data_IF_546269324716
#
_entry.id   IF_546269324716
#
_cell.length_a   1.000
_cell.length_b   1.000
_cell.length_c   1.000
_cell.angle_alpha   90.00
_cell.angle_beta   90.00
_cell.angle_gamma   90.00
#
_symmetry.space_group_name_H-M   'P 1'
#
loop_
_entity.id
_entity.type
_entity.pdbx_description
1 polymer ?
#
# COMPACT_ATOMS: atom_id res chain seq x y z
N UNK A 1 10.80 37.47 -14.73
CA UNK A 1 11.97 36.57 -14.54
C UNK A 1 12.03 35.90 -13.27
N UNK A 2 11.97 34.35 -12.90
CA UNK A 2 12.48 33.71 -12.15
C UNK A 2 10.99 33.96 -11.21
N UNK A 3 10.09 32.66 -11.26
CA UNK A 3 10.19 31.43 -11.05
C UNK A 3 10.87 31.02 -9.41
N UNK A 4 9.59 30.83 -8.33
CA UNK A 4 10.68 29.72 -7.54
C UNK A 4 9.46 28.95 -7.16
N UNK A 5 8.78 28.24 -7.76
CA UNK A 5 8.10 27.01 -7.42
C UNK A 5 9.24 25.90 -6.53
N UNK A 6 9.14 25.72 -4.86
CA UNK A 6 9.38 24.38 -4.38
C UNK A 6 8.85 24.47 -3.18
N UNK A 7 7.28 24.35 -2.26
CA UNK A 7 7.44 23.81 -0.92
C UNK A 7 7.21 22.30 -1.39
N UNK A 8 8.32 21.67 -0.86
CA UNK A 8 7.83 20.60 0.29
C UNK A 8 7.15 19.40 0.41
N UNK A 9 6.68 18.52 -0.03
CA UNK A 9 6.05 17.45 -0.40
C UNK A 9 5.36 17.32 1.06
N UNK A 10 3.59 17.44 0.65
CA UNK A 10 2.91 16.70 1.21
C UNK A 10 2.83 14.94 1.33
N UNK A 11 4.10 14.68 2.51
CA UNK A 11 3.78 13.22 2.97
C UNK A 11 2.98 13.25 4.13
N UNK A 12 1.23 13.19 4.04
CA UNK A 12 0.43 12.71 4.86
C UNK A 12 1.06 11.06 5.32
N UNK A 13 1.39 10.62 6.68
CA UNK A 13 1.78 9.21 7.32
C UNK A 13 0.12 8.67 7.18
N UNK A 14 -0.62 8.66 6.55
CA UNK A 14 -1.80 7.73 7.26
C UNK A 14 -2.28 7.44 5.03
N UNK A 15 -1.73 6.69 4.97
CA UNK A 15 -2.43 5.56 4.06
C UNK A 15 -1.18 4.12 3.51
N UNK A 16 -1.06 3.69 4.18
CA UNK A 16 0.25 2.58 4.32
C UNK A 16 0.72 2.40 2.25
N UNK A 17 1.47 2.60 2.06
CA UNK A 17 2.20 2.17 0.93
C UNK A 17 2.44 1.19 0.83
N UNK A 18 1.01 0.55 -0.11
CA UNK A 18 0.33 -0.56 -0.54
C UNK A 18 1.52 -1.29 -1.57
N UNK A 19 2.65 -1.93 -1.20
CA UNK A 19 3.49 -2.75 -1.86
C UNK A 19 3.62 -2.23 -3.38
N UNK A 20 4.28 -1.50 -3.28
CA UNK A 20 5.30 -1.24 -4.83
C UNK A 20 6.06 -2.29 -5.62
N UNK A 21 6.46 -3.04 -4.40
CA UNK A 21 7.09 -3.88 -4.76
C UNK A 21 6.71 -5.53 -3.71
N UNK A 22 7.69 -6.84 -4.49
CA UNK A 22 7.34 -8.10 -3.92
C UNK A 22 7.96 -7.99 -2.25
N UNK A 23 7.26 -8.49 -1.29
CA UNK A 23 7.73 -8.53 0.17
C UNK A 23 8.83 -10.01 -0.12
N UNK A 24 8.91 -10.82 -1.01
CA UNK A 24 9.43 -12.19 -0.83
C UNK A 24 10.78 -12.03 -1.93
N UNK A 25 10.76 -11.47 -2.78
CA UNK A 25 11.90 -10.93 -3.91
C UNK A 25 12.23 -9.89 -4.22
N UNK A 26 11.79 -8.79 -3.78
CA UNK A 26 11.77 -7.14 -3.79
C UNK A 26 11.44 -6.51 -5.34
N UNK A 27 11.32 -7.35 -5.97
CA UNK A 27 10.72 -7.30 -7.45
C UNK A 27 9.52 -6.12 -7.43
N UNK A 28 10.23 -5.28 -7.95
CA UNK A 28 8.92 -3.86 -8.43
C UNK A 28 7.34 -4.81 -9.13
N UNK A 29 6.43 -4.65 -8.16
CA UNK A 29 4.96 -5.30 -8.81
C UNK A 29 4.73 -4.14 -10.40
N UNK A 30 4.23 -4.68 -11.33
CA UNK A 30 3.98 -3.68 -12.46
C UNK A 30 2.57 -2.70 -12.19
N UNK A 31 2.30 -1.70 -12.67
CA UNK A 31 1.22 -1.03 -12.33
C UNK A 31 -0.28 -1.76 -12.48
N UNK A 32 -0.36 -2.89 -12.94
CA UNK A 32 -1.33 -3.52 -13.34
C UNK A 32 -1.54 -4.60 -12.02
N UNK A 33 -0.36 -5.27 -11.29
CA UNK A 33 -0.17 -5.43 -10.32
C UNK A 33 -0.56 -5.14 -9.00
N UNK A 34 -0.10 -3.82 -8.94
CA UNK A 34 -0.48 -3.38 -8.01
C UNK A 34 -1.77 -2.47 -7.75
N UNK A 35 -2.56 -2.56 -8.66
CA UNK A 35 -3.75 -2.33 -8.58
C UNK A 35 -4.65 -3.83 -8.52
N UNK A 36 -4.70 -4.75 -9.27
CA UNK A 36 -4.74 -6.17 -8.50
C UNK A 36 -4.77 -6.16 -7.05
N UNK A 37 -3.46 -5.80 -6.86
CA UNK A 37 -3.48 -6.14 -5.38
C UNK A 37 -4.38 -4.75 -4.07
N UNK A 38 -4.60 -3.84 -4.82
CA UNK A 38 -5.62 -2.81 -4.52
C UNK A 38 -7.09 -3.48 -4.45
N UNK A 39 -7.42 -3.81 -5.58
CA UNK A 39 -9.18 -4.58 -5.80
C UNK A 39 -9.25 -5.78 -4.95
N UNK A 40 -8.45 -6.83 -5.65
CA UNK A 40 -8.84 -8.11 -5.10
C UNK A 40 -7.60 -8.51 -3.54
N UNK A 41 -7.16 -7.59 -2.92
CA UNK A 41 -6.38 -7.77 -1.68
C UNK A 41 -5.13 -9.13 -1.97
N UNK A 42 -5.41 -9.77 -2.63
CA UNK A 42 -4.40 -10.54 -3.16
C UNK A 42 -3.64 -10.88 -4.06
N UNK A 43 -2.36 -11.01 -4.06
CA UNK A 43 -1.91 -11.14 -5.58
C UNK A 43 -0.49 -12.24 -5.49
N UNK A 44 -0.65 -13.38 -6.12
CA UNK A 44 0.61 -14.00 -6.27
C UNK A 44 1.79 -13.39 -7.52
N UNK A 45 2.85 -13.44 -6.78
CA UNK A 45 3.74 -12.47 -7.45
C UNK A 45 4.60 -13.85 -8.38
N UNK A 46 4.01 -13.27 -9.77
CA UNK A 46 5.10 -14.56 -10.81
C UNK A 46 6.44 -14.77 -10.99
N UNK A 47 7.25 -13.82 -10.26
CA UNK A 47 8.87 -14.28 -9.75
C UNK A 47 8.78 -15.16 -9.19
N UNK A 48 8.42 -15.01 -7.57
CA UNK A 48 8.69 -15.67 -6.59
C UNK A 48 7.64 -16.93 -6.02
N UNK A 49 6.18 -16.61 -6.88
CA UNK A 49 5.32 -17.57 -6.09
C UNK A 49 4.73 -17.11 -5.05
N UNK A 50 5.11 -16.13 -4.59
CA UNK A 50 4.92 -15.53 -3.35
C UNK A 50 3.24 -14.94 -2.72
N UNK A 51 2.74 -15.42 -2.59
CA UNK A 51 1.29 -15.08 -1.76
C UNK A 51 1.20 -13.84 -1.61
N UNK A 52 0.52 -12.43 -1.64
CA UNK A 52 0.54 -11.36 -1.14
C UNK A 52 -0.62 -11.27 -0.33
N UNK A 53 -1.11 -11.17 0.84
CA UNK A 53 -2.35 -11.27 1.43
C UNK A 53 -2.64 -9.28 1.92
N UNK A 54 -3.15 -8.55 1.43
CA UNK A 54 -3.20 -7.22 2.60
C UNK A 54 -4.63 -7.43 3.22
N UNK A 55 -4.32 -7.86 4.44
CA UNK A 55 -5.27 -8.04 5.34
C UNK A 55 -5.66 -6.90 5.84
N UNK A 56 -6.84 -6.23 5.72
CA UNK A 56 -7.21 -5.20 6.07
C UNK A 56 -7.63 -5.08 7.25
N UNK A 57 -7.27 -5.68 8.60
CA UNK A 57 -7.57 -5.41 9.56
C UNK A 57 -8.36 -3.82 9.78
N UNK A 58 -9.22 -4.23 9.67
CA UNK A 58 -10.17 -2.95 10.05
C UNK A 58 -9.91 -3.17 11.43
N UNK A 59 -9.25 -2.17 11.82
CA UNK A 59 -8.83 -1.74 13.44
C UNK A 59 -10.09 -1.19 13.94
N UNK A 60 -11.37 -1.95 14.38
CA UNK A 60 -12.45 -1.86 14.54
C UNK A 60 -11.83 -1.03 16.44
N UNK A 61 -11.55 0.33 16.49
CA UNK A 61 -11.05 0.26 17.73
C UNK A 61 -12.96 -0.04 18.68
N UNK A 62 -12.80 -0.88 19.12
CA UNK A 62 -14.09 -1.32 19.81
C UNK A 62 -13.68 0.10 20.87
N UNK A 63 -14.57 1.18 20.76
CA UNK A 63 -15.12 2.47 21.59
C UNK A 63 -16.33 1.97 22.58
N UNK A 64 -15.30 0.83 23.63
CA UNK A 64 -16.28 0.53 24.85
C UNK A 64 -16.23 1.91 25.21
N UNK A 65 -17.72 2.75 25.92
CA UNK A 65 -17.83 3.66 26.51
C UNK A 65 -19.35 3.27 26.74
N UNK A 66 -18.90 2.28 27.90
CA UNK A 66 -19.62 1.97 29.32
C UNK A 66 -21.09 2.61 29.46
N UNK A 67 -21.81 2.05 30.01
CA UNK A 67 -23.48 1.88 30.16
C UNK A 67 -23.62 3.30 31.78
#
# INVERSE_FOLDING_TARGET
MAEKTEETGNASPNSRSLCDACPHCGRELSPWQQVLLRIDRALVCRNCWYRIILDVSEEEEPTERKD
#
